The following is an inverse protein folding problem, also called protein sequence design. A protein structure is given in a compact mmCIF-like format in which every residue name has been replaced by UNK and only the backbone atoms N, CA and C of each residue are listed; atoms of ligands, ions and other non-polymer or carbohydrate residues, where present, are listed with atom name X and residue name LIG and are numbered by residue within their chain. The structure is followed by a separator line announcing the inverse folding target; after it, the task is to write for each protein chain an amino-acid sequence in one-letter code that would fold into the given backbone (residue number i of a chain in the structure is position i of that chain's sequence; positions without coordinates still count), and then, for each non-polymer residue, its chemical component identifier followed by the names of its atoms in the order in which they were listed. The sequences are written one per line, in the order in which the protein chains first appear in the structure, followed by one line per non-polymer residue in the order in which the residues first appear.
data_IF_019547699807
#
_entry.id   IF_019547699807
#
_cell.length_a   1.000
_cell.length_b   1.000
_cell.length_c   1.000
_cell.angle_alpha   90.00
_cell.angle_beta   90.00
_cell.angle_gamma   90.00
#
_symmetry.space_group_name_H-M   'P 1'
#
loop_
_entity.id
_entity.type
_entity.pdbx_description
1 polymer ?
#
# COMPACT_ATOMS: atom_id res chain seq x y z
N UNK A 1 15.65 -15.34 5.69
CA UNK A 1 14.63 -14.46 5.41
C UNK A 1 14.20 -14.07 3.98
N UNK A 2 13.36 -14.78 3.56
CA UNK A 2 12.37 -14.98 2.21
C UNK A 2 11.67 -14.12 1.75
N UNK A 3 11.22 -13.67 0.87
CA UNK A 3 10.90 -12.74 0.08
C UNK A 3 9.31 -13.36 -0.92
N UNK A 4 8.35 -12.80 -0.82
CA UNK A 4 7.05 -13.31 -1.20
C UNK A 4 6.45 -12.23 -1.69
N UNK A 5 5.29 -12.33 -3.17
CA UNK A 5 4.99 -11.64 -4.12
C UNK A 5 3.63 -12.08 -3.86
N UNK A 6 2.66 -11.17 -3.24
CA UNK A 6 1.52 -11.08 -3.50
C UNK A 6 1.07 -10.17 -4.40
N UNK A 7 0.13 -10.84 -4.97
CA UNK A 7 -1.25 -9.95 -6.22
C UNK A 7 -1.80 -8.86 -5.63
N UNK A 8 -2.29 -8.06 -5.88
CA UNK A 8 -3.25 -6.91 -5.14
C UNK A 8 -2.39 -6.03 -4.39
N UNK A 9 -3.43 -5.13 -3.71
CA UNK A 9 -4.49 -4.72 -3.92
C UNK A 9 -5.07 -4.51 -5.10
N UNK A 10 -6.37 -4.35 -5.23
CA UNK A 10 -6.75 -3.62 -6.30
C UNK A 10 -7.29 -2.53 -6.20
N UNK A 11 -7.39 -1.20 -7.23
CA UNK A 11 -8.42 -0.04 -7.23
C UNK A 11 -8.98 -0.25 -8.13
N UNK A 12 -10.76 -0.43 -7.83
CA UNK A 12 -11.87 -0.55 -8.87
C UNK A 12 -11.79 0.84 -9.79
N UNK A 13 -12.28 0.78 -10.64
CA UNK A 13 -12.30 1.77 -11.63
C UNK A 13 -13.25 3.45 -11.22
N UNK A 14 -12.59 4.01 -11.07
CA UNK A 14 -13.77 5.24 -10.29
C UNK A 14 -13.40 5.37 -8.99
N UNK A 15 -12.78 4.62 -8.50
CA UNK A 15 -12.45 4.75 -6.94
C UNK A 15 -10.89 5.35 -6.71
N UNK A 16 -10.63 5.16 -5.35
CA UNK A 16 -9.60 5.82 -4.85
C UNK A 16 -8.67 5.03 -4.09
N UNK A 17 -9.70 4.09 -3.11
CA UNK A 17 -9.06 3.42 -2.23
C UNK A 17 -9.12 2.16 -2.50
N UNK A 18 -8.17 1.23 -2.13
CA UNK A 18 -8.18 -0.45 -2.79
C UNK A 18 -8.88 -1.14 -2.17
N UNK A 19 -9.01 -2.06 -2.40
CA UNK A 19 -9.44 -3.55 -1.70
C UNK A 19 -8.16 -3.75 -0.85
N UNK A 20 -8.45 -4.77 0.91
CA UNK A 20 -7.73 -4.81 1.16
C UNK A 20 -6.64 -5.90 1.05
N UNK A 21 -5.63 -6.06 1.44
CA UNK A 21 -4.56 -6.93 1.47
C UNK A 21 -4.13 -7.11 2.72
N UNK A 22 -4.05 -8.82 2.93
CA UNK A 22 -3.73 -9.81 3.94
C UNK A 22 -2.36 -9.16 4.18
N UNK A 23 -1.47 -8.65 4.86
CA UNK A 23 -0.08 -8.16 5.10
C UNK A 23 0.37 -9.45 6.44
N UNK A 24 -0.10 -10.25 6.99
CA UNK A 24 0.03 -10.81 8.40
C UNK A 24 1.01 -11.62 8.08
N UNK A 25 1.22 -12.05 6.68
CA UNK A 25 2.80 -12.98 6.61
C UNK A 25 3.69 -12.63 7.22
N UNK A 26 4.17 -11.04 6.52
CA UNK A 26 5.51 -10.51 6.70
C UNK A 26 5.47 -8.90 6.42
N UNK A 27 6.75 -8.21 6.15
CA UNK A 27 6.52 -6.81 6.26
C UNK A 27 6.63 -6.84 4.99
N UNK A 28 5.87 -5.54 4.64
CA UNK A 28 5.82 -4.74 3.05
C UNK A 28 7.08 -3.83 2.86
N UNK A 29 7.64 -4.72 1.65
CA UNK A 29 8.94 -3.89 1.24
C UNK A 29 8.91 -2.84 -0.15
N UNK A 30 8.06 -3.58 -0.93
CA UNK A 30 7.89 -2.90 -2.23
C UNK A 30 6.40 -2.79 -3.05
N UNK A 31 6.22 -1.94 -3.58
CA UNK A 31 4.96 -2.15 -4.19
C UNK A 31 5.72 -1.55 -5.55
N UNK A 32 5.11 -2.53 -6.35
CA UNK A 32 4.72 -2.70 -7.64
C UNK A 32 3.64 -1.92 -8.55
N UNK A 33 4.14 -1.04 -8.70
CA UNK A 33 3.09 -0.09 -10.02
C UNK A 33 2.37 -0.55 -10.87
N UNK A 34 1.02 -0.48 -11.47
CA UNK A 34 0.68 -0.85 -12.76
C UNK A 34 0.99 0.04 -13.79
N UNK A 35 1.21 -0.54 -15.04
CA UNK A 35 1.32 0.01 -16.07
C UNK A 35 0.89 1.90 -16.62
N UNK A 36 -0.21 1.77 -16.09
CA UNK A 36 -0.91 2.83 -16.34
C UNK A 36 -1.38 3.37 -15.17
N UNK A 37 -1.67 4.21 -14.82
CA UNK A 37 -2.04 5.25 -13.85
C UNK A 37 -2.28 6.40 -13.91
N UNK A 38 -3.46 6.93 -13.44
CA UNK A 38 -3.62 8.61 -12.87
C UNK A 38 -3.16 9.25 -12.41
N UNK A 39 -2.24 9.98 -12.39
CA UNK A 39 -1.37 10.81 -11.80
C UNK A 39 -1.68 11.25 -9.84
N UNK A 40 -1.25 10.52 -8.85
CA UNK A 40 -1.18 10.86 -7.94
C UNK A 40 -0.15 10.13 -6.61
N UNK A 41 -0.04 10.35 -5.80
CA UNK A 41 0.97 9.93 -4.87
C UNK A 41 0.40 8.71 -4.29
N UNK A 42 0.42 7.78 -3.61
CA UNK A 42 0.45 6.63 -2.71
C UNK A 42 -0.22 7.04 -1.11
N UNK A 43 -1.17 7.05 -0.49
CA UNK A 43 -1.22 6.89 1.19
C UNK A 43 -1.66 5.59 1.50
N UNK A 44 -1.96 5.40 2.42
CA UNK A 44 -2.37 3.65 3.49
C UNK A 44 -3.23 4.07 4.03
N UNK A 45 -4.04 3.29 4.16
CA UNK A 45 -5.10 2.97 5.32
C UNK A 45 -4.68 1.37 6.01
N UNK A 46 -4.23 1.40 7.43
CA UNK A 46 -4.06 -0.42 7.71
C UNK A 46 -5.64 -0.53 8.75
N UNK A 47 -5.40 -1.92 9.21
CA UNK A 47 -6.36 -2.23 9.70
C UNK A 47 -5.49 -3.81 10.51
N UNK A 48 -6.10 -3.78 12.12
CA UNK A 48 -5.75 -4.71 12.79
C UNK A 48 -6.74 -6.20 12.98
N UNK A 49 -7.80 -5.31 12.14
CA UNK A 49 -8.38 -7.14 12.56
C UNK A 49 -8.79 -7.03 10.72
N UNK A 50 -9.06 -6.26 9.55
CA UNK A 50 -9.21 -6.13 8.27
C UNK A 50 -10.19 -5.96 8.13
N UNK A 51 -11.28 -5.22 9.04
CA UNK A 51 -12.36 -4.79 8.69
C UNK A 51 -12.71 -3.52 9.53
N UNK A 52 -12.29 -2.79 10.14
CA UNK A 52 -11.87 -1.71 10.54
C UNK A 52 -10.67 -1.20 9.80
N UNK A 53 -10.90 -0.13 9.14
CA UNK A 53 -9.64 0.57 8.48
C UNK A 53 -9.11 2.34 8.90
N UNK A 54 -7.97 2.51 9.27
CA UNK A 54 -7.30 3.83 9.74
C UNK A 54 -6.58 4.07 9.03
N UNK A 55 -6.29 5.72 8.43
CA UNK A 55 -5.47 6.35 7.74
C UNK A 55 -3.90 6.22 8.70
N UNK A 56 -2.71 6.11 7.18
CA UNK A 56 -1.43 6.29 8.34
C UNK A 56 -1.47 7.24 8.55
N UNK A 57 -0.56 7.94 9.49
CA UNK A 57 -0.24 8.75 10.08
C UNK A 57 1.66 8.45 10.69
N UNK A 58 2.42 9.38 10.56
CA UNK A 58 3.45 9.19 11.75
C UNK A 58 3.30 9.78 12.94
N UNK A 59 4.48 9.60 13.94
CA UNK A 59 4.29 9.75 15.10
C UNK A 59 4.25 11.40 15.31
N UNK A 60 4.96 12.19 13.93
CA UNK A 60 4.60 13.74 14.51
C UNK A 60 3.40 14.38 13.85
N UNK A 61 2.23 13.72 13.39
CA UNK A 61 1.09 13.89 12.88
C UNK A 61 0.72 14.36 11.66
N UNK A 62 1.71 13.23 10.79
CA UNK A 62 2.33 13.90 9.40
C UNK A 62 1.34 12.80 8.83
N UNK A 63 0.50 12.25 7.62
CA UNK A 63 -0.14 11.82 6.44
C UNK A 63 1.37 10.91 5.80
N UNK A 64 1.56 9.81 5.95
CA UNK A 64 2.08 9.03 5.29
C UNK A 64 2.07 9.01 3.91
N UNK A 65 2.73 9.52 2.71
CA UNK A 65 2.31 9.34 1.43
C UNK A 65 3.47 9.46 0.64
N UNK A 66 3.70 8.79 -0.35
CA UNK A 66 4.84 8.56 -1.57
C UNK A 66 4.63 8.62 -2.50
N UNK A 67 5.65 9.32 -3.20
CA UNK A 67 5.67 9.32 -4.46
C UNK A 67 5.55 8.41 -5.69
N UNK A 68 4.45 8.40 -6.75
CA UNK A 68 5.22 7.17 -7.44
C UNK A 68 4.16 7.77 -9.15
N UNK A 69 5.24 6.64 -9.73
CA UNK A 69 5.13 6.66 -10.91
C UNK A 69 4.60 4.89 -11.68
N UNK A 70 3.56 5.78 -12.83
CA UNK A 70 3.11 4.56 -13.26
C UNK A 70 4.42 3.59 -14.04
N UNK A 71 4.11 2.23 -13.88
CA UNK A 71 4.63 1.29 -14.40
C UNK A 71 6.56 1.26 -13.62
N UNK A 72 6.28 1.55 -12.27
CA UNK A 72 7.32 1.71 -11.70
C UNK A 72 7.57 0.71 -10.21
N UNK A 73 8.82 -0.05 -9.64
CA UNK A 73 8.45 -0.44 -8.73
C UNK A 73 9.25 0.93 -7.31
N UNK A 74 8.49 0.69 -6.50
CA UNK A 74 8.79 1.45 -5.48
C UNK A 74 8.80 1.11 -3.76
N UNK A 75 10.21 1.30 -3.58
CA UNK A 75 11.05 0.55 -2.34
C UNK A 75 10.00 1.30 -1.23
N UNK A 76 9.56 0.73 -0.24
CA UNK A 76 9.15 1.34 1.07
C UNK A 76 9.43 0.71 2.17
N UNK A 77 10.74 -0.08 2.18
CA UNK A 77 11.13 -0.51 3.17
C UNK A 77 12.10 0.66 4.24
N UNK A 78 12.19 1.71 3.82
CA UNK A 78 12.72 3.18 4.41
C UNK A 78 11.68 3.57 5.42
N UNK A 79 10.14 3.27 5.15
CA UNK A 79 9.40 3.68 6.12
C UNK A 79 9.25 3.38 7.28
N UNK A 80 10.55 1.93 7.07
CA UNK A 80 10.70 1.41 8.12
C UNK A 80 9.72 0.96 9.39
N UNK A 81 9.55 1.66 10.74
CA UNK A 81 8.48 0.98 11.90
C UNK A 81 6.87 1.60 11.43
N UNK A 82 6.79 2.77 10.44
CA UNK A 82 5.86 3.35 9.60
C UNK A 82 5.03 1.73 9.62
N UNK A 83 5.49 0.86 8.58
CA UNK A 83 4.76 -0.14 7.71
C UNK A 83 5.51 -1.52 8.50
N UNK A 84 5.59 -1.59 9.52
CA UNK A 84 6.05 -2.89 10.61
C UNK A 84 4.65 -3.11 11.63
N UNK A 85 4.46 -4.54 11.59
CA UNK A 85 3.32 -4.72 12.07
C UNK A 85 2.07 -4.55 11.57
N UNK A 86 2.07 -4.32 10.52
CA UNK A 86 0.85 -3.68 9.47
C UNK A 86 0.72 -5.39 9.21
N UNK A 87 -0.82 -5.78 9.39
CA UNK A 87 -1.82 -6.53 9.39
C UNK A 87 -2.62 -6.57 8.29
N UNK A 88 -3.27 -5.43 8.23
CA UNK A 88 -3.81 -5.67 6.91
C UNK A 88 -3.89 -4.40 6.22
N UNK A 89 -3.92 -4.18 4.86
CA UNK A 89 -3.23 -2.73 4.40
C UNK A 89 -4.46 -2.29 3.04
N UNK A 90 -4.74 -1.55 2.54
CA UNK A 90 -5.14 -0.71 1.90
C UNK A 90 -4.56 0.54 1.12
N UNK A 91 -4.31 0.51 -0.53
CA UNK A 91 -3.45 1.49 -0.76
C UNK A 91 -4.83 2.61 -1.46
N UNK A 92 -4.41 4.08 -0.96
CA UNK A 92 -5.49 4.91 -1.77
C UNK A 92 -4.19 5.74 -2.62
N UNK A 93 -4.64 6.22 -4.19
CA UNK A 93 -4.54 6.83 -4.70
C UNK A 93 -4.97 8.76 -4.04
N UNK A 94 -3.84 9.26 -4.10
CA UNK A 94 -4.05 10.55 -3.38
C UNK A 94 -4.04 10.69 -2.07
N UNK A 95 -4.62 11.60 -1.34
CA UNK A 95 -4.00 11.49 0.18
C UNK A 95 -5.16 11.51 0.56
N UNK A 96 -5.33 11.61 1.99
CA UNK A 96 -6.79 11.16 3.06
C UNK A 96 -7.74 12.70 2.44
N UNK A 97 -7.06 13.82 2.28
CA UNK A 97 -7.79 15.26 2.05
C UNK A 97 -8.47 15.64 0.65
N UNK A 98 -7.41 14.43 -0.52
CA UNK A 98 -7.31 14.75 -1.85
C UNK A 98 -7.87 13.03 -2.63
N UNK A 99 -8.31 12.72 -2.06
CA UNK A 99 -8.11 11.02 -3.01
C UNK A 99 -8.59 11.75 -4.32
N UNK A 100 -7.68 10.76 -5.25
CA UNK A 100 -8.06 11.04 -6.51
C UNK A 100 -8.30 9.58 -7.38
N UNK A 101 -9.07 9.61 -7.90
CA UNK A 101 -10.20 8.55 -8.93
C UNK A 101 -9.52 8.17 -9.40
N UNK A 102 -9.04 7.02 -9.79
CA UNK A 102 -8.50 6.22 -10.68
C UNK A 102 -9.46 5.53 -12.08
N UNK A 103 -9.20 6.57 -13.33
CA UNK A 103 -9.88 6.35 -14.55
C UNK A 103 -10.33 4.74 -14.77
N UNK A 104 -9.08 3.91 -14.33
CA UNK A 104 -9.90 2.37 -14.80
C UNK A 104 -9.02 1.41 -13.22
N UNK A 105 -9.32 0.40 -13.58
CA UNK A 105 -8.73 -0.79 -12.50
C UNK A 105 -7.39 -0.36 -12.70
N UNK A 106 -6.84 -0.58 -11.13
CA UNK A 106 -5.27 -0.39 -11.27
C UNK A 106 -5.09 -1.71 -10.25
N UNK A 107 -4.08 -2.54 -10.90
CA UNK A 107 -3.83 -3.82 -10.09
C UNK A 107 -2.10 -3.32 -9.49
N UNK A 108 -2.21 -4.14 -8.26
CA UNK A 108 -0.69 -3.74 -8.10
C UNK A 108 -0.48 -5.07 -7.47
N UNK A 109 0.82 -5.16 -7.06
CA UNK A 109 1.78 -6.11 -6.84
C UNK A 109 2.72 -5.55 -5.62
N UNK A 110 2.73 -6.66 -4.50
CA UNK A 110 3.52 -5.86 -3.71
C UNK A 110 4.91 -7.57 -2.87
N UNK A 111 5.79 -6.64 -2.66
CA UNK A 111 6.28 -8.00 -2.43
C UNK A 111 6.68 -7.74 -0.85
N UNK A 112 6.71 -8.18 0.42
CA UNK A 112 6.72 -8.51 1.45
C UNK A 112 7.68 -9.58 2.14
N UNK A 113 8.37 -9.00 3.05
CA UNK A 113 9.58 -10.06 3.34
C UNK A 113 9.18 -10.45 4.71
N UNK A 114 9.25 -12.55 4.51
CA UNK A 114 8.96 -13.55 5.17
C UNK A 114 9.76 -13.32 6.21
N UNK A 115 9.52 -13.79 7.77
CA UNK A 115 10.61 -14.25 8.75
C UNK A 115 11.21 -15.48 8.33
N UNK A 116 12.34 -15.58 8.14
CA UNK A 116 12.91 -17.16 7.78
C UNK A 116 12.60 -17.69 9.16
N UNK A 117 12.02 -19.01 8.76
CA UNK A 117 12.44 -20.27 10.30
C UNK A 117 13.51 -20.23 11.06
N UNK A 118 13.00 -19.89 12.22
CA UNK A 118 14.28 -19.96 13.45
C UNK A 118 14.22 -20.88 14.22
#
# INVERSE_FOLDING_TARGET
MALTVLNGPTIAAGQSLSSGLDCTSGRLVRITMPAAWTGANLSFQISTDGTFYNDLFSVDGTEIIIPVVAGTAVVVAQLGAALEAVQFLKLRSGSRSYPVAQSTQRDFAVAVETAAAR
#
